data_IF_946965598095
#
_entry.id   IF_946965598095
#
_cell.length_a   1.000
_cell.length_b   1.000
_cell.length_c   1.000
_cell.angle_alpha   90.00
_cell.angle_beta   90.00
_cell.angle_gamma   90.00
#
_symmetry.space_group_name_H-M   'P 1'
#
loop_
_entity.id
_entity.type
_entity.pdbx_description
1 polymer ?
#
# COMPACT_ATOMS: atom_id res chain seq x y z
N UNK A 1 -22.68 -11.54 11.91
CA UNK A 1 -21.93 -10.74 12.01
C UNK A 1 -21.67 -9.31 12.19
N UNK A 2 -20.41 -9.22 11.79
CA UNK A 2 -20.40 -7.63 11.81
C UNK A 2 -21.02 -6.72 10.65
N UNK A 3 -21.22 -7.42 9.16
CA UNK A 3 -21.89 -7.07 8.52
C UNK A 3 -23.14 -6.74 8.43
N UNK A 4 -23.97 -6.84 9.20
CA UNK A 4 -25.33 -6.76 9.63
C UNK A 4 -25.49 -5.02 10.62
N UNK A 5 -24.33 -5.15 11.20
CA UNK A 5 -23.70 -4.48 12.50
C UNK A 5 -23.04 -3.39 11.34
N UNK A 6 -22.75 -3.10 10.36
CA UNK A 6 -22.37 -2.10 9.34
C UNK A 6 -23.28 -1.52 8.69
N UNK A 7 -24.27 -2.32 8.43
CA UNK A 7 -25.13 -1.90 7.49
C UNK A 7 -25.67 -0.39 7.65
N UNK A 8 -25.60 0.40 6.69
CA UNK A 8 -26.16 1.68 6.89
C UNK A 8 -25.06 2.35 7.12
N UNK A 9 -23.96 2.18 7.84
CA UNK A 9 -22.63 2.90 8.43
C UNK A 9 -21.51 3.15 7.61
N UNK A 10 -21.84 2.10 6.37
CA UNK A 10 -20.59 2.64 5.54
C UNK A 10 -21.10 3.61 3.88
N UNK A 11 -19.30 3.86 4.02
CA UNK A 11 -19.25 5.15 3.06
C UNK A 11 -18.31 4.82 2.32
N UNK A 12 -18.29 4.41 1.05
CA UNK A 12 -17.63 4.00 -0.25
C UNK A 12 -16.80 4.75 -0.74
N UNK A 13 -15.70 5.67 -0.62
CA UNK A 13 -15.38 6.41 -1.50
C UNK A 13 -14.31 5.34 -2.78
N UNK A 14 -14.58 6.48 -3.65
CA UNK A 14 -13.84 6.18 -5.20
C UNK A 14 -12.41 5.77 -4.89
N UNK A 15 -11.65 6.58 -3.93
CA UNK A 15 -9.96 6.07 -3.92
C UNK A 15 -9.48 6.15 -2.28
N UNK A 16 -7.89 5.83 -2.68
CA UNK A 16 -7.65 6.15 -0.91
C UNK A 16 -7.78 7.45 -0.79
N UNK A 17 -7.76 8.64 -1.53
CA UNK A 17 -7.79 9.88 -0.77
C UNK A 17 -8.68 10.39 -0.23
N UNK A 18 -9.68 10.05 -1.06
CA UNK A 18 -11.33 9.90 -0.28
C UNK A 18 -11.53 9.06 0.33
N UNK A 19 -10.95 8.14 1.15
CA UNK A 19 -10.97 7.86 2.53
C UNK A 19 -10.34 8.54 3.53
N UNK A 20 -8.72 9.04 2.88
CA UNK A 20 -8.53 10.48 4.40
C UNK A 20 -9.25 11.53 4.56
N UNK A 21 -9.66 11.66 2.96
CA UNK A 21 -10.48 12.77 3.36
C UNK A 21 -11.65 13.23 4.23
N UNK A 22 -12.48 11.68 3.48
CA UNK A 22 -13.66 11.56 4.87
C UNK A 22 -13.29 11.84 6.40
N UNK A 23 -12.22 11.02 6.96
CA UNK A 23 -11.78 10.70 8.26
C UNK A 23 -11.68 12.19 8.50
N UNK A 24 -10.38 12.48 7.93
CA UNK A 24 -10.44 14.14 8.31
C UNK A 24 -11.39 14.78 8.55
N UNK A 25 -12.10 14.90 7.63
CA UNK A 25 -12.99 15.56 7.77
C UNK A 25 -13.59 15.18 8.30
N UNK A 26 -14.13 14.57 9.49
CA UNK A 26 -15.43 14.00 10.37
C UNK A 26 -16.33 13.56 9.63
N UNK A 27 -16.18 13.14 8.47
CA UNK A 27 -17.42 12.30 7.66
C UNK A 27 -17.46 10.74 8.28
N UNK A 28 -16.42 10.45 8.27
CA UNK A 28 -16.24 9.25 9.31
C UNK A 28 -15.34 8.72 9.96
N UNK A 29 -15.48 7.92 11.23
CA UNK A 29 -14.75 7.62 11.96
C UNK A 29 -13.18 7.46 12.01
N UNK A 30 -13.99 5.86 11.21
CA UNK A 30 -12.29 5.16 10.68
C UNK A 30 -12.45 4.97 9.19
N UNK A 31 -11.40 4.41 8.59
CA UNK A 31 -11.08 3.96 7.21
C UNK A 31 -10.56 3.12 6.86
N UNK A 32 -10.44 2.02 6.02
CA UNK A 32 -9.31 1.42 5.50
C UNK A 32 -8.51 1.56 4.23
N UNK A 33 -7.59 1.64 4.24
CA UNK A 33 -6.35 2.25 3.69
C UNK A 33 -5.21 1.56 3.28
N UNK A 34 -4.45 0.97 2.37
CA UNK A 34 -3.15 0.83 1.73
C UNK A 34 -2.28 0.92 2.77
N UNK A 35 -1.60 0.89 3.03
CA UNK A 35 0.15 0.58 4.35
C UNK A 35 0.76 1.76 3.73
N UNK A 36 1.21 1.89 2.90
CA UNK A 36 1.60 3.12 1.70
C UNK A 36 1.34 4.83 2.00
N UNK A 37 -0.83 4.50 2.39
CA UNK A 37 -1.05 5.91 2.19
C UNK A 37 -1.03 5.89 3.56
N UNK A 38 -1.25 4.87 4.37
CA UNK A 38 -1.47 5.36 6.07
C UNK A 38 0.13 5.61 6.29
N UNK A 39 1.23 5.41 5.87
CA UNK A 39 2.42 6.15 6.13
C UNK A 39 2.81 6.93 6.17
N UNK A 40 2.42 7.57 5.03
CA UNK A 40 2.23 9.26 4.48
C UNK A 40 1.21 10.02 5.38
N UNK A 41 0.17 9.24 5.58
CA UNK A 41 -0.37 10.06 6.66
C UNK A 41 -0.78 10.18 7.98
N UNK A 42 0.55 9.63 8.37
CA UNK A 42 0.99 8.71 10.03
C UNK A 42 0.54 10.09 11.19
N UNK A 43 1.11 11.58 10.40
CA UNK A 43 1.01 12.38 11.58
C UNK A 43 -0.48 12.78 11.72
N UNK A 44 -1.12 12.39 10.88
CA UNK A 44 -2.12 13.06 10.81
C UNK A 44 -3.62 11.84 10.95
N UNK A 45 -3.25 10.58 11.15
CA UNK A 45 -3.98 9.48 10.87
C UNK A 45 -3.31 8.71 11.91
N UNK A 46 -4.27 7.54 12.49
CA UNK A 46 -3.23 7.00 13.48
C UNK A 46 -3.87 5.53 13.26
N UNK A 47 -2.35 4.58 13.10
CA UNK A 47 -3.12 3.01 12.87
C UNK A 47 -3.53 2.06 13.62
N UNK A 48 -5.00 1.63 13.86
CA UNK A 48 -5.45 0.97 14.71
C UNK A 48 -5.33 -0.43 14.70
N UNK A 49 -5.06 -0.66 13.58
CA UNK A 49 -4.78 -2.21 13.54
C UNK A 49 -4.67 -2.22 11.96
N UNK A 50 -3.39 -3.83 12.08
CA UNK A 50 -3.05 -4.11 10.47
C UNK A 50 -3.56 -5.70 10.29
N UNK A 51 -4.66 -4.95 8.76
CA UNK A 51 -4.80 -6.81 8.60
C UNK A 51 -4.00 -7.51 7.65
N UNK A 52 -4.07 -8.56 8.07
CA UNK A 52 -3.07 -8.89 7.29
C UNK A 52 -3.72 -10.65 7.18
N UNK A 53 -5.46 -10.95 6.71
CA UNK A 53 -5.91 -11.83 6.17
C UNK A 53 -6.99 -11.19 6.01
N UNK A 54 -8.01 -12.16 5.08
CA UNK A 54 -9.42 -11.65 4.72
C UNK A 54 -9.23 -10.95 3.38
N UNK A 55 -7.59 -10.59 3.04
CA UNK A 55 -7.91 -10.36 1.45
C UNK A 55 -7.16 -10.65 0.79
N UNK A 56 -6.68 -10.74 -0.53
CA UNK A 56 -5.55 -11.10 -1.07
C UNK A 56 -4.63 -9.73 -1.64
N UNK A 57 -3.22 -9.71 -1.32
CA UNK A 57 -2.59 -8.60 -1.29
C UNK A 57 -2.44 -8.11 -2.31
N UNK A 58 -2.25 -6.98 -2.89
CA UNK A 58 -1.94 -6.43 -4.12
C UNK A 58 -0.38 -6.34 -4.56
N UNK A 59 0.17 -7.55 -5.26
CA UNK A 59 1.62 -7.19 -5.39
C UNK A 59 1.85 -6.25 -6.77
N UNK A 60 2.80 -5.64 -6.86
CA UNK A 60 3.44 -4.38 -7.62
C UNK A 60 4.98 -5.53 -7.92
N UNK A 61 4.37 -5.30 -9.44
CA UNK A 61 5.91 -6.02 -10.09
C UNK A 61 6.51 -4.78 -11.01
N UNK A 62 7.44 -5.18 -11.30
CA UNK A 62 8.36 -4.56 -12.62
C UNK A 62 9.28 -5.35 -13.34
N UNK A 63 9.18 -4.83 -14.60
CA UNK A 63 9.89 -5.91 -15.64
C UNK A 63 10.61 -4.19 -16.45
N UNK A 64 11.91 -5.21 -16.84
CA UNK A 64 12.39 -4.29 -17.89
C UNK A 64 12.18 -4.59 -19.40
N UNK A 65 12.21 -3.41 -20.20
CA UNK A 65 11.60 -3.14 -21.56
C UNK A 65 12.59 -3.79 -22.19
N UNK A 66 11.95 -4.62 -23.32
CA UNK A 66 12.75 -5.60 -24.36
C UNK A 66 14.06 -4.91 -24.61
N UNK A 67 13.69 -3.34 -24.93
CA UNK A 67 14.31 -2.31 -25.84
C UNK A 67 15.06 -1.31 -25.28
N UNK A 68 15.36 -1.42 -23.91
CA UNK A 68 15.65 -0.84 -23.05
C UNK A 68 17.39 0.15 -23.85
N UNK A 69 17.43 0.89 -23.84
CA UNK A 69 18.36 1.90 -24.59
C UNK A 69 20.06 1.60 -23.89
N UNK A 70 19.75 1.20 -22.66
CA UNK A 70 20.90 0.75 -21.83
C UNK A 70 21.15 -0.52 -20.58
N UNK A 71 20.87 -1.59 -21.09
CA UNK A 71 20.38 -2.87 -20.50
C UNK A 71 21.21 -3.44 -19.00
N UNK A 72 22.55 -2.88 -19.26
CA UNK A 72 23.10 -2.50 -17.78
C UNK A 72 22.78 -1.56 -16.81
N UNK A 73 22.58 -0.49 -17.10
CA UNK A 73 21.71 -0.06 -16.19
C UNK A 73 20.47 -0.12 -15.51
N UNK A 74 19.72 -0.79 -16.89
CA UNK A 74 18.01 -1.61 -16.40
C UNK A 74 18.69 -2.79 -15.24
N UNK A 75 19.21 -3.13 -15.25
CA UNK A 75 19.74 -4.84 -14.97
C UNK A 75 20.10 -4.13 -13.03
N UNK A 76 21.07 -3.24 -13.11
CA UNK A 76 21.17 -2.30 -11.94
C UNK A 76 20.40 -1.71 -11.47
N UNK A 77 19.51 -1.15 -11.81
CA UNK A 77 18.04 -0.50 -11.13
C UNK A 77 17.37 -1.62 -10.52
N UNK A 78 17.38 -2.71 -11.24
CA UNK A 78 16.34 -3.74 -10.63
C UNK A 78 16.61 -4.55 -9.47
N UNK A 79 17.85 -4.64 -9.58
CA UNK A 79 19.07 -6.01 -8.76
C UNK A 79 18.66 -4.17 -7.61
N UNK A 80 18.80 -3.40 -7.58
CA UNK A 80 19.57 -2.34 -6.22
C UNK A 80 17.86 -2.67 -5.67
N UNK A 81 16.88 -2.46 -6.44
CA UNK A 81 15.88 -2.46 -5.62
C UNK A 81 14.83 -3.85 -5.12
N UNK A 82 15.36 -4.34 -5.29
CA UNK A 82 15.93 -5.99 -4.87
C UNK A 82 16.78 -6.55 -3.62
N UNK A 83 17.52 -5.60 -3.79
CA UNK A 83 18.75 -5.58 -2.94
C UNK A 83 18.00 -4.61 -1.31
N UNK A 84 19.17 -4.84 -0.22
CA UNK A 84 18.77 -4.83 0.82
C UNK A 84 19.15 -3.01 0.95
N UNK A 85 19.36 -2.49 0.58
CA UNK A 85 19.47 -0.89 0.46
C UNK A 85 17.52 -0.45 0.00
N UNK A 86 17.52 -0.53 -1.64
CA UNK A 86 16.06 -0.67 -1.74
C UNK A 86 15.10 -1.19 -1.03
N UNK A 87 15.19 -2.72 -0.43
CA UNK A 87 14.45 -2.71 0.40
C UNK A 87 13.62 -2.24 1.45
N UNK A 88 14.70 -1.58 2.33
CA UNK A 88 14.89 -1.10 3.17
C UNK A 88 13.15 0.77 2.48
N UNK A 89 14.03 1.33 1.66
CA UNK A 89 13.48 2.08 0.86
C UNK A 89 11.70 1.70 1.18
N UNK A 90 11.24 0.83 0.28
CA UNK A 90 10.32 0.00 0.03
C UNK A 90 9.09 -0.06 1.18
N UNK A 91 10.33 -0.44 2.42
CA UNK A 91 9.80 -0.85 3.25
C UNK A 91 8.81 0.58 4.34
N UNK A 92 10.34 0.97 4.18
CA UNK A 92 9.96 2.61 5.02
C UNK A 92 8.71 3.65 4.14
N UNK A 93 8.57 2.91 2.43
CA UNK A 93 7.29 3.81 2.05
C UNK A 93 6.06 3.16 2.90
N UNK A 94 6.41 1.48 3.43
CA UNK A 94 4.66 1.15 3.73
C UNK A 94 4.22 0.13 3.12
N UNK A 95 5.14 -0.29 1.94
CA UNK A 95 5.08 -1.62 1.18
C UNK A 95 5.56 -2.32 1.98
N UNK A 96 4.92 -4.16 1.50
CA UNK A 96 5.28 -5.31 2.04
C UNK A 96 6.36 -5.48 1.51
N UNK A 97 7.00 -6.92 1.62
CA UNK A 97 8.21 -7.62 1.26
C UNK A 97 7.04 -8.23 0.02
N UNK A 98 7.60 -8.99 -0.69
CA UNK A 98 7.16 -9.52 -1.48
C UNK A 98 7.25 -11.33 -1.34
N UNK A 99 5.77 -12.00 -1.28
CA UNK A 99 6.26 -13.67 -1.28
C UNK A 99 6.93 -13.91 -1.53
N UNK A 100 8.04 -14.90 -1.26
CA UNK A 100 8.85 -15.65 -1.73
C UNK A 100 8.54 -16.81 -3.01
N UNK A 101 8.63 -16.42 -3.86
CA UNK A 101 8.12 -17.43 -5.20
C UNK A 101 9.23 -18.96 -4.41
N UNK A 102 8.24 -19.91 -4.47
CA UNK A 102 8.79 -21.34 -4.06
C UNK A 102 8.22 -22.21 -5.14
#
# INVERSE_FOLDING_TARGET
GLDAAMEGRLDVATDARGVIDHVLGGQADAGVLYGDQAVKEQQRLRVVAILNTGYMPTVHSMSMERYCPNRRLCEEFLAYIQGPEGQVIVREAGYGLPARAE
#
